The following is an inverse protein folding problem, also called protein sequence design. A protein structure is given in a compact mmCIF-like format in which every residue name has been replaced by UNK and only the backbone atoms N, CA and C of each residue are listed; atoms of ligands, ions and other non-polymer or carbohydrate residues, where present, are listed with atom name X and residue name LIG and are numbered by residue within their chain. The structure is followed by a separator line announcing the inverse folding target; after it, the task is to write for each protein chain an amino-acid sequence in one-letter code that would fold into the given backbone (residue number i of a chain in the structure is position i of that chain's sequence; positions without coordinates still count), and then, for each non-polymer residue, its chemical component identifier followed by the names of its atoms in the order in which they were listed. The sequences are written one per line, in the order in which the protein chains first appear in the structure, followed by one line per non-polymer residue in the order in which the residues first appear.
data_IF_598728659200
#
_entry.id   IF_598728659200
#
_cell.length_a   1.000
_cell.length_b   1.000
_cell.length_c   1.000
_cell.angle_alpha   90.00
_cell.angle_beta   90.00
_cell.angle_gamma   90.00
#
_symmetry.space_group_name_H-M   'P 1'
#
loop_
_entity.id
_entity.type
_entity.pdbx_description
1 polymer ?
#
# COMPACT_ATOMS: atom_id res chain seq x y z
N UNK A 1 -36.58 14.01 -66.95
CA UNK A 1 -37.30 14.42 -65.17
C UNK A 1 -37.44 13.48 -64.55
N UNK A 2 -37.56 12.26 -65.06
CA UNK A 2 -37.53 10.75 -63.73
C UNK A 2 -36.01 9.78 -63.37
N UNK A 3 -34.90 9.86 -64.27
CA UNK A 3 -34.06 9.33 -63.49
C UNK A 3 -33.14 10.45 -62.93
N UNK A 4 -33.42 11.21 -61.93
CA UNK A 4 -32.56 11.91 -61.19
C UNK A 4 -33.76 11.63 -59.48
N UNK A 5 -35.12 11.07 -59.41
CA UNK A 5 -35.71 10.56 -58.38
C UNK A 5 -35.32 9.18 -58.17
N UNK A 6 -35.61 8.27 -59.08
CA UNK A 6 -34.77 6.86 -58.72
C UNK A 6 -33.47 6.76 -57.86
N UNK A 7 -32.73 7.92 -57.90
CA UNK A 7 -31.51 7.97 -57.74
C UNK A 7 -31.60 8.53 -56.53
N UNK A 8 -32.51 9.19 -55.67
CA UNK A 8 -32.61 9.68 -54.52
C UNK A 8 -33.24 8.78 -53.63
N UNK A 9 -34.02 7.80 -54.47
CA UNK A 9 -34.79 7.03 -53.48
C UNK A 9 -34.04 5.76 -52.91
N UNK A 10 -32.86 4.98 -53.72
CA UNK A 10 -31.89 4.15 -53.82
C UNK A 10 -30.77 4.72 -52.84
N UNK A 11 -29.93 6.24 -52.67
CA UNK A 11 -29.53 6.43 -51.23
C UNK A 11 -30.04 6.47 -50.26
N UNK A 12 -31.19 6.67 -50.02
CA UNK A 12 -32.05 7.04 -48.97
C UNK A 12 -32.45 5.03 -48.12
N UNK A 13 -32.16 4.70 -49.28
CA UNK A 13 -32.41 3.19 -48.60
C UNK A 13 -31.26 2.52 -48.32
N UNK A 14 -30.16 2.90 -49.21
CA UNK A 14 -28.73 2.37 -48.54
C UNK A 14 -28.24 3.10 -47.00
N UNK A 15 -28.95 4.31 -46.89
CA UNK A 15 -28.45 4.79 -45.69
C UNK A 15 -29.06 4.62 -44.10
N UNK A 16 -30.42 4.08 -44.55
CA UNK A 16 -31.11 3.37 -43.80
C UNK A 16 -30.42 2.00 -43.41
N UNK A 17 -29.65 1.17 -44.42
CA UNK A 17 -29.39 -0.05 -44.23
C UNK A 17 -28.04 -0.15 -43.53
N UNK A 18 -27.18 0.78 -44.02
CA UNK A 18 -25.86 0.93 -43.61
C UNK A 18 -25.67 1.31 -42.03
N UNK A 19 -26.72 1.86 -41.43
CA UNK A 19 -27.13 2.37 -40.01
C UNK A 19 -28.02 1.18 -39.20
N UNK A 20 -28.07 -0.14 -39.56
CA UNK A 20 -28.91 -1.17 -39.07
C UNK A 20 -28.23 -2.08 -38.24
N UNK A 21 -27.12 -2.41 -38.51
CA UNK A 21 -26.38 -3.24 -37.95
C UNK A 21 -24.97 -2.82 -37.64
N UNK A 22 -24.80 -1.65 -37.58
CA UNK A 22 -23.10 -1.54 -36.76
C UNK A 22 -23.15 -0.97 -35.37
N UNK A 23 -23.50 -1.97 -34.88
CA UNK A 23 -23.84 -1.88 -32.95
C UNK A 23 -23.23 -2.81 -32.67
N UNK A 24 -23.07 -4.34 -32.91
CA UNK A 24 -22.20 -5.41 -32.03
C UNK A 24 -21.14 -5.89 -32.94
N UNK A 25 -20.30 -5.01 -32.78
CA UNK A 25 -18.98 -5.70 -33.37
C UNK A 25 -18.28 -4.99 -32.09
N UNK A 26 -18.49 -6.30 -30.99
CA UNK A 26 -18.02 -6.20 -29.42
C UNK A 26 -16.73 -6.09 -29.72
N UNK A 27 -15.59 -5.26 -29.80
CA UNK A 27 -14.07 -5.12 -29.95
C UNK A 27 -14.07 -5.90 -28.57
N UNK A 28 -13.70 -6.80 -28.83
CA UNK A 28 -12.73 -7.52 -28.07
C UNK A 28 -11.60 -7.08 -28.16
N UNK A 29 -11.71 -5.90 -27.32
CA UNK A 29 -10.24 -5.53 -26.83
C UNK A 29 -9.61 -6.57 -25.94
N UNK A 30 -8.75 -7.22 -26.48
CA UNK A 30 -7.79 -8.06 -25.49
C UNK A 30 -7.38 -7.23 -24.31
N UNK A 31 -7.78 -7.43 -23.35
CA UNK A 31 -7.29 -6.94 -21.94
C UNK A 31 -6.24 -8.13 -22.24
N UNK A 32 -5.11 -7.82 -22.69
CA UNK A 32 -3.96 -7.63 -22.67
C UNK A 32 -3.38 -7.62 -21.02
N UNK A 33 -3.77 -8.48 -19.88
CA UNK A 33 -2.87 -7.93 -18.18
C UNK A 33 -1.86 -7.07 -18.39
N UNK A 34 -1.84 -5.80 -18.60
CA UNK A 34 -0.48 -5.30 -18.67
C UNK A 34 0.24 -5.86 -17.03
N UNK A 35 1.01 -6.54 -17.46
CA UNK A 35 2.27 -7.64 -16.24
C UNK A 35 2.35 -6.76 -15.68
N UNK A 36 1.22 -6.90 -14.32
CA UNK A 36 2.34 -6.02 -13.20
C UNK A 36 3.65 -5.73 -12.89
N UNK A 37 3.53 -3.92 -13.02
CA UNK A 37 4.86 -3.36 -12.47
C UNK A 37 4.33 -3.18 -10.89
N UNK A 38 3.95 -4.43 -10.04
CA UNK A 38 3.30 -4.53 -8.93
C UNK A 38 4.29 -5.08 -7.88
N UNK A 39 4.82 -4.52 -7.22
CA UNK A 39 5.89 -4.55 -6.24
C UNK A 39 5.03 -5.55 -5.76
N UNK A 40 5.50 -6.81 -5.30
CA UNK A 40 4.75 -7.38 -4.45
C UNK A 40 4.13 -6.93 -3.30
N UNK A 41 2.25 -7.43 -3.83
CA UNK A 41 1.73 -7.13 -2.99
C UNK A 41 1.41 -7.94 -1.69
N UNK A 42 1.55 -7.35 -0.33
CA UNK A 42 1.69 -7.77 0.72
C UNK A 42 -0.24 -8.35 1.01
N UNK A 43 -0.56 -9.86 1.12
CA UNK A 43 -1.60 -10.22 1.18
C UNK A 43 -2.07 -9.76 2.57
N UNK A 44 -3.26 -9.44 3.04
CA UNK A 44 -4.18 -9.18 4.00
C UNK A 44 -3.65 -9.93 5.07
N UNK A 45 -4.13 -10.92 5.02
CA UNK A 45 -3.33 -12.35 6.09
C UNK A 45 -1.87 -11.64 6.19
N UNK A 46 -1.13 -11.26 5.42
CA UNK A 46 0.41 -10.81 6.19
C UNK A 46 0.53 -9.03 6.92
N UNK A 47 -0.69 -8.75 6.29
CA UNK A 47 -1.10 -7.39 6.56
C UNK A 47 -1.08 -7.20 8.54
N UNK A 48 -2.32 -8.00 8.87
CA UNK A 48 -3.12 -8.19 9.77
C UNK A 48 -2.13 -8.94 10.94
N UNK A 49 -0.89 -10.24 10.46
CA UNK A 49 -0.11 -10.60 11.27
C UNK A 49 1.01 -9.85 11.51
N UNK A 50 1.44 -8.91 10.88
CA UNK A 50 2.40 -8.13 10.91
C UNK A 50 1.82 -6.60 11.81
N UNK A 51 0.50 -6.87 11.50
CA UNK A 51 -0.21 -5.01 12.71
C UNK A 51 -0.37 -5.81 13.73
N UNK A 52 -0.76 -7.32 14.35
CA UNK A 52 -1.10 -7.99 15.66
C UNK A 52 0.50 -8.00 16.39
N UNK A 53 1.63 -7.88 15.65
CA UNK A 53 2.98 -8.60 16.24
C UNK A 53 3.26 -6.86 16.43
N UNK A 54 2.99 -6.11 15.86
CA UNK A 54 3.03 -4.40 16.19
C UNK A 54 2.52 -4.30 17.78
N UNK A 55 0.91 -5.02 17.45
CA UNK A 55 0.11 -4.38 18.48
C UNK A 55 0.62 -4.88 19.80
N UNK A 56 0.96 -6.38 20.00
CA UNK A 56 1.69 -7.22 21.23
C UNK A 56 2.88 -6.89 21.75
N UNK A 57 3.92 -6.20 20.89
CA UNK A 57 5.04 -5.75 21.27
C UNK A 57 5.18 -4.36 21.98
N UNK A 58 3.96 -3.53 21.47
CA UNK A 58 3.63 -2.52 22.24
C UNK A 58 2.98 -2.31 23.72
N UNK A 59 2.48 -3.46 23.73
CA UNK A 59 1.63 -4.09 25.03
C UNK A 59 2.50 -4.45 26.12
N UNK A 60 3.54 -5.29 25.76
CA UNK A 60 4.04 -5.95 26.13
C UNK A 60 5.53 -4.72 26.86
N UNK A 61 5.80 -4.07 26.14
CA UNK A 61 6.73 -2.93 26.43
C UNK A 61 5.91 -1.62 27.23
N UNK A 62 4.77 -1.66 26.90
CA UNK A 62 4.15 -0.38 27.71
C UNK A 62 3.72 -0.22 29.25
N UNK A 63 4.50 0.59 29.81
CA UNK A 63 4.42 0.70 31.76
C UNK A 63 2.51 0.64 31.86
N UNK A 64 2.19 1.06 32.80
CA UNK A 64 1.26 1.45 33.69
C UNK A 64 0.51 2.21 32.81
N UNK A 65 0.96 3.16 32.46
CA UNK A 65 0.34 4.36 31.87
C UNK A 65 0.38 4.47 30.33
N UNK A 66 1.02 3.36 29.68
CA UNK A 66 0.96 3.17 28.30
C UNK A 66 1.76 3.68 27.16
N UNK A 67 2.99 4.48 28.38
CA UNK A 67 4.45 4.94 27.33
C UNK A 67 5.32 3.69 27.44
N UNK A 68 6.10 3.67 26.45
CA UNK A 68 6.68 2.76 26.76
C UNK A 68 8.84 3.66 26.55
N UNK A 69 10.11 2.91 26.49
CA UNK A 69 10.90 3.81 26.76
C UNK A 69 12.10 3.23 25.24
N UNK A 70 12.66 4.14 24.90
CA UNK A 70 13.36 3.74 23.54
C UNK A 70 14.95 4.77 23.52
N UNK A 71 15.55 4.16 22.75
CA UNK A 71 16.44 5.26 23.06
C UNK A 71 17.10 6.01 21.78
N UNK A 72 16.55 7.26 21.50
CA UNK A 72 16.71 8.22 20.30
C UNK A 72 18.00 8.66 19.88
N UNK A 73 18.88 7.47 18.91
CA UNK A 73 19.67 8.70 18.02
C UNK A 73 19.91 9.40 17.62
N UNK A 74 19.54 10.63 17.29
CA UNK A 74 19.31 11.92 17.20
C UNK A 74 19.96 12.59 18.17
N UNK A 75 19.23 12.66 19.30
CA UNK A 75 19.44 12.86 20.63
C UNK A 75 20.66 12.05 21.26
N UNK A 76 20.46 11.15 21.34
CA UNK A 76 21.25 10.30 22.49
C UNK A 76 21.07 10.20 23.46
N UNK A 77 19.76 10.11 23.94
CA UNK A 77 18.99 10.10 24.99
C UNK A 77 18.09 9.28 25.26
N UNK A 78 17.88 8.56 26.63
CA UNK A 78 16.65 7.15 26.69
C UNK A 78 14.91 8.48 26.71
N UNK A 79 14.58 8.52 25.90
CA UNK A 79 13.02 9.16 25.75
C UNK A 79 12.01 8.29 25.96
N UNK A 80 10.81 8.68 26.28
CA UNK A 80 9.52 8.20 26.33
C UNK A 80 8.54 8.40 25.56
N UNK A 81 7.67 7.57 24.75
CA UNK A 81 6.34 7.87 24.26
C UNK A 81 5.02 7.37 24.09
N UNK A 82 4.61 7.42 23.63
CA UNK A 82 3.10 6.78 23.19
C UNK A 82 3.00 6.17 21.78
N UNK A 83 2.42 5.09 21.40
CA UNK A 83 2.35 5.05 19.66
C UNK A 83 1.04 5.98 19.32
N UNK A 84 1.40 6.41 19.00
CA UNK A 84 0.20 7.63 17.84
C UNK A 84 -0.62 6.13 16.86
N UNK A 85 -1.70 6.84 17.61
CA UNK A 85 -3.05 5.90 16.79
C UNK A 85 -2.65 5.78 15.28
N UNK A 86 -1.95 5.69 14.48
CA UNK A 86 -2.12 5.43 12.82
C UNK A 86 -2.28 4.45 12.62
N UNK A 87 -2.82 3.93 11.46
CA UNK A 87 -2.68 2.53 10.74
C UNK A 87 -1.63 3.00 9.94
N UNK A 88 -0.17 1.45 10.36
CA UNK A 88 1.01 1.37 10.39
C UNK A 88 1.07 1.04 8.46
N UNK A 89 1.64 1.81 7.88
CA UNK A 89 2.41 1.76 6.73
C UNK A 89 3.25 -0.18 6.63
N UNK A 90 2.56 -0.79 5.71
CA UNK A 90 3.36 -1.84 5.85
C UNK A 90 4.53 -2.03 4.60
N UNK A 91 4.98 -2.35 4.71
CA UNK A 91 6.24 -2.33 3.29
C UNK A 91 7.28 -3.39 3.08
N UNK A 92 7.03 -4.21 2.65
CA UNK A 92 7.70 -5.35 2.18
C UNK A 92 9.12 -5.55 2.03
N UNK A 93 10.18 -6.23 2.49
CA UNK A 93 11.28 -6.15 2.77
C UNK A 93 11.86 -7.36 2.42
N UNK A 94 13.78 -7.74 2.26
CA UNK A 94 14.10 -8.52 1.59
C UNK A 94 13.56 -10.03 2.45
N UNK A 95 13.38 -10.93 1.68
CA UNK A 95 13.49 -12.83 2.33
C UNK A 95 12.49 -12.75 3.26
N UNK A 96 10.73 -12.08 2.75
CA UNK A 96 9.46 -12.25 3.27
C UNK A 96 9.57 -11.34 4.55
N UNK A 97 10.62 -10.48 5.40
CA UNK A 97 11.08 -9.38 5.95
C UNK A 97 9.98 -8.20 5.65
N UNK A 98 9.69 -7.32 6.82
CA UNK A 98 8.23 -6.46 6.65
C UNK A 98 8.60 -5.42 7.45
N UNK A 99 8.97 -4.14 6.91
CA UNK A 99 8.63 -3.06 7.44
C UNK A 99 7.08 -2.71 8.04
N UNK A 100 6.93 -2.61 9.11
CA UNK A 100 5.67 -2.10 9.87
C UNK A 100 6.49 -0.69 10.19
N UNK A 101 5.98 0.69 9.81
CA UNK A 101 6.06 1.79 9.88
C UNK A 101 4.99 2.70 10.38
N UNK A 102 4.92 3.32 11.89
CA UNK A 102 4.26 3.44 12.72
C UNK A 102 4.79 5.49 13.22
N UNK A 103 4.36 5.96 14.08
CA UNK A 103 4.88 6.59 14.49
C UNK A 103 4.20 7.29 16.20
N UNK A 104 5.43 7.70 16.69
CA UNK A 104 5.19 7.44 18.21
C UNK A 104 5.34 9.27 18.36
N UNK A 105 4.50 9.66 19.77
CA UNK A 105 4.63 11.06 20.86
C UNK A 105 5.33 11.08 21.55
N UNK A 106 6.26 11.82 21.60
CA UNK A 106 6.85 12.34 22.94
C UNK A 106 6.24 12.54 23.90
N UNK A 107 6.71 12.34 25.27
CA UNK A 107 6.51 13.41 26.40
C UNK A 107 6.58 14.51 26.19
N UNK A 108 7.41 15.26 25.27
CA UNK A 108 7.42 16.56 24.49
C UNK A 108 6.11 16.60 24.08
N UNK A 109 5.52 16.19 23.45
CA UNK A 109 4.40 16.17 22.43
C UNK A 109 4.98 15.91 21.05
N UNK A 110 6.46 15.66 20.53
CA UNK A 110 6.88 15.51 18.82
C UNK A 110 6.40 14.18 18.37
N UNK A 111 6.14 14.57 17.19
CA UNK A 111 5.88 13.49 16.85
C UNK A 111 6.79 12.79 15.92
N UNK A 112 7.51 11.42 16.07
CA UNK A 112 8.19 10.78 15.49
C UNK A 112 8.76 9.28 15.28
N UNK A 113 9.16 8.94 13.58
CA UNK A 113 9.07 7.77 13.04
C UNK A 113 9.40 6.96 14.05
N UNK A 114 8.49 5.42 14.03
CA UNK A 114 9.28 4.24 14.73
C UNK A 114 9.03 3.42 13.49
N UNK A 115 10.14 3.00 12.92
CA UNK A 115 10.29 2.09 11.78
C UNK A 115 10.44 0.38 12.62
N UNK A 116 9.55 -0.76 12.43
CA UNK A 116 9.67 -1.75 13.07
C UNK A 116 9.90 -2.90 12.02
N UNK A 117 10.96 -3.61 11.99
CA UNK A 117 11.62 -4.97 11.40
C UNK A 117 10.82 -6.13 11.59
N UNK A 118 10.02 -6.29 11.02
CA UNK A 118 9.38 -7.71 11.41
C UNK A 118 10.28 -8.84 10.25
N UNK A 119 10.36 -10.05 10.80
CA UNK A 119 10.61 -11.18 9.86
C UNK A 119 9.39 -12.45 10.58
N UNK A 120 9.49 -13.46 9.57
CA UNK A 120 8.75 -14.23 9.49
C UNK A 120 9.28 -15.55 10.25
N UNK A 121 8.17 -16.18 11.18
CA UNK A 121 8.99 -16.62 12.36
C UNK A 121 7.95 -18.02 12.53
N UNK A 122 7.82 -18.99 12.19
CA UNK A 122 6.87 -20.20 12.17
C UNK A 122 5.96 -19.40 11.07
N UNK A 123 4.47 -19.85 11.96
CA UNK A 123 2.99 -19.30 11.08
C UNK A 123 3.15 -17.28 11.33
N UNK A 124 4.07 -16.96 12.10
CA UNK A 124 4.13 -15.64 12.84
C UNK A 124 5.18 -14.62 11.88
N UNK A 125 4.84 -13.57 12.98
CA UNK A 125 6.44 -12.48 12.72
C UNK A 125 6.95 -12.29 14.30
N UNK A 126 8.15 -11.76 14.18
CA UNK A 126 8.64 -11.37 15.31
C UNK A 126 8.95 -9.89 14.56
N UNK A 127 9.19 -9.05 15.72
CA UNK A 127 10.11 -7.96 15.41
C UNK A 127 11.69 -8.03 15.95
N UNK A 128 12.25 -7.81 15.33
CA UNK A 128 13.94 -7.78 15.57
C UNK A 128 14.70 -6.81 15.50
N UNK A 129 13.94 -5.40 15.15
CA UNK A 129 14.77 -4.33 15.15
C UNK A 129 13.58 -3.67 15.19
N UNK A 130 13.78 -2.10 16.01
CA UNK A 130 13.55 -0.81 15.95
C UNK A 130 13.94 0.66 15.43
N UNK A 131 14.03 1.10 14.47
CA UNK A 131 14.22 2.01 14.12
C UNK A 131 14.04 3.83 14.54
N UNK A 132 14.03 4.49 15.57
CA UNK A 132 13.48 5.53 16.31
C UNK A 132 14.11 6.43 16.12
N UNK A 133 13.00 7.59 15.00
CA UNK A 133 13.87 8.51 14.65
C UNK A 133 14.35 8.70 13.32
N UNK A 134 14.49 7.39 12.66
CA UNK A 134 15.50 7.87 11.23
C UNK A 134 15.17 7.05 10.18
N UNK A 135 13.67 7.44 9.56
CA UNK A 135 12.93 6.76 8.09
C UNK A 135 14.33 7.29 7.10
N UNK A 136 15.10 8.25 7.11
CA UNK A 136 15.98 8.44 5.85
C UNK A 136 17.06 7.18 5.83
N UNK A 137 17.55 6.46 6.86
CA UNK A 137 18.15 5.10 6.94
C UNK A 137 17.19 4.23 6.58
N UNK A 138 16.09 4.15 7.24
CA UNK A 138 14.98 3.15 6.53
C UNK A 138 15.40 3.05 4.60
N UNK A 139 14.78 4.22 4.43
CA UNK A 139 14.68 4.58 2.78
C UNK A 139 15.95 4.07 2.39
N UNK A 140 17.31 4.61 2.58
CA UNK A 140 18.36 4.09 2.74
C UNK A 140 18.75 2.57 2.33
N UNK A 141 18.18 1.48 3.24
CA UNK A 141 17.94 0.18 3.42
C UNK A 141 17.51 -0.33 2.19
N UNK A 142 16.39 0.60 1.92
CA UNK A 142 15.49 -0.15 1.33
C UNK A 142 15.41 0.28 -0.24
N UNK A 143 16.15 1.30 -0.60
CA UNK A 143 17.30 1.68 -2.33
C UNK A 143 16.20 3.13 -2.04
N UNK A 144 15.47 3.69 -1.78
CA UNK A 144 14.34 4.83 -1.74
C UNK A 144 15.31 6.00 -1.76
#
# INVERSE_FOLDING_TARGET
MERVMHIFLEIRRIVVRVFGVASVVIALILVVPTGALAGKEVSAEIKAKTQLTLAKWMKERADTSGKFYFVDRQVNELVAGYSANVHPMIVPYKDGSIFVCSEVITEKGDRITADFLTVPVGEGYKIVEVIMNNRSSVKKMMGM
#
